data_IF_231205342101
#
_entry.id   IF_231205342101
#
_cell.length_a   1.000
_cell.length_b   1.000
_cell.length_c   1.000
_cell.angle_alpha   90.00
_cell.angle_beta   90.00
_cell.angle_gamma   90.00
#
_symmetry.space_group_name_H-M   'P 1'
#
loop_
_entity.id
_entity.type
_entity.pdbx_description
1 polymer ?
#
# COMPACT_ATOMS: atom_id res chain seq x y z
N UNK A 1 27.00 24.49 26.14
CA UNK A 1 25.61 23.50 26.00
C UNK A 1 26.09 22.68 25.10
N UNK A 2 25.38 21.21 25.43
CA UNK A 2 25.47 19.98 24.80
C UNK A 2 23.91 19.52 24.05
N UNK A 3 24.09 19.68 22.88
CA UNK A 3 22.25 19.36 22.33
C UNK A 3 21.74 17.65 22.65
N UNK A 4 20.38 18.29 22.71
CA UNK A 4 19.83 16.94 23.76
C UNK A 4 19.91 15.90 22.23
N UNK A 5 19.83 14.78 23.38
CA UNK A 5 20.21 13.56 22.69
C UNK A 5 18.67 13.20 21.89
N UNK A 6 18.39 12.51 20.57
CA UNK A 6 17.32 12.06 20.23
C UNK A 6 17.27 10.79 21.24
N UNK A 7 15.78 9.95 21.16
CA UNK A 7 15.86 8.83 21.57
C UNK A 7 16.02 8.24 20.39
N UNK A 8 16.28 6.94 20.43
CA UNK A 8 16.46 5.82 19.21
C UNK A 8 14.98 5.34 19.05
N UNK A 9 14.98 5.24 17.77
CA UNK A 9 14.04 4.76 17.03
C UNK A 9 13.23 3.39 18.05
N UNK A 10 11.99 3.58 18.39
CA UNK A 10 11.16 2.80 18.94
C UNK A 10 11.09 1.62 17.51
N UNK A 11 11.56 0.33 17.57
CA UNK A 11 11.48 -0.51 16.45
C UNK A 11 10.28 -1.46 16.81
N UNK A 12 9.29 -1.21 16.57
CA UNK A 12 7.75 -1.91 16.51
C UNK A 12 8.00 -3.30 16.30
N UNK A 13 8.43 -4.61 17.22
CA UNK A 13 8.46 -5.62 16.18
C UNK A 13 7.25 -6.36 16.34
N UNK A 14 6.42 -6.22 15.59
CA UNK A 14 5.13 -7.11 15.41
C UNK A 14 5.15 -8.49 15.29
N UNK A 15 5.28 -9.03 16.71
CA UNK A 15 5.01 -10.28 16.69
C UNK A 15 3.78 -11.41 16.26
N UNK A 16 4.42 -12.11 15.28
CA UNK A 16 3.57 -13.20 13.92
C UNK A 16 3.36 -13.63 15.17
N UNK A 17 2.60 -14.37 16.26
CA UNK A 17 2.52 -15.62 16.93
C UNK A 17 1.97 -16.58 16.01
N UNK A 18 2.75 -17.59 15.09
CA UNK A 18 2.60 -18.71 14.57
C UNK A 18 2.89 -19.97 15.77
N UNK A 19 1.40 -20.21 15.66
CA UNK A 19 1.28 -21.47 16.93
C UNK A 19 1.14 -22.48 16.25
N UNK A 20 2.54 -23.41 15.26
CA UNK A 20 2.11 -24.41 14.78
C UNK A 20 3.46 -25.32 14.79
N UNK A 21 3.21 -26.41 15.76
CA UNK A 21 4.45 -27.89 15.66
C UNK A 21 5.25 -28.00 14.42
N UNK A 22 6.33 -27.62 14.33
CA UNK A 22 6.99 -28.32 13.10
C UNK A 22 8.69 -27.63 13.23
N UNK A 23 9.76 -28.56 13.76
CA UNK A 23 11.07 -28.20 13.50
C UNK A 23 11.39 -28.49 12.34
N UNK A 24 11.46 -27.10 11.19
CA UNK A 24 11.80 -27.05 10.02
C UNK A 24 13.04 -25.89 10.06
N UNK A 25 14.50 -26.21 10.32
CA UNK A 25 15.30 -25.51 10.06
C UNK A 25 15.05 -23.71 9.48
N UNK A 26 14.45 -22.50 10.33
CA UNK A 26 14.72 -21.36 9.65
C UNK A 26 15.49 -20.80 8.75
N UNK A 27 15.84 -21.17 7.44
CA UNK A 27 16.93 -20.97 6.59
C UNK A 27 16.34 -19.65 6.62
N UNK A 28 17.63 -18.69 7.28
CA UNK A 28 17.80 -17.09 7.16
C UNK A 28 17.73 -16.75 5.95
N UNK A 29 16.75 -15.89 5.52
CA UNK A 29 16.87 -15.34 4.10
C UNK A 29 18.30 -14.22 3.67
N UNK A 30 18.80 -14.78 3.05
CA UNK A 30 20.17 -14.55 2.56
C UNK A 30 19.85 -12.84 1.80
N UNK A 31 20.31 -11.70 2.09
CA UNK A 31 19.82 -10.41 1.19
C UNK A 31 20.58 -10.54 0.01
N UNK A 32 20.21 -11.46 -0.73
CA UNK A 32 20.60 -11.58 -2.01
C UNK A 32 19.61 -11.21 -2.86
N UNK A 33 19.62 -9.82 -3.07
CA UNK A 33 17.81 -9.23 -4.00
C UNK A 33 18.52 -9.61 -5.43
N UNK A 34 17.96 -11.03 -5.77
CA UNK A 34 18.18 -11.32 -7.13
C UNK A 34 16.21 -10.75 -7.60
N UNK A 35 15.86 -10.24 -8.57
CA UNK A 35 15.25 -9.99 -9.44
C UNK A 35 14.23 -11.27 -9.45
N UNK A 36 13.25 -11.27 -8.46
CA UNK A 36 12.79 -12.77 -8.51
C UNK A 36 11.13 -12.21 -8.26
N UNK A 37 10.35 -12.67 -8.58
CA UNK A 37 8.98 -12.31 -9.08
C UNK A 37 8.76 -13.77 -7.73
N UNK A 38 7.54 -13.23 -6.82
CA UNK A 38 7.11 -14.82 -5.71
C UNK A 38 7.11 -15.77 -6.19
N UNK A 39 7.31 -16.85 -5.86
CA UNK A 39 6.74 -18.37 -6.43
C UNK A 39 5.59 -18.35 -6.33
N UNK A 40 5.01 -18.79 -7.73
CA UNK A 40 3.66 -19.36 -8.12
C UNK A 40 2.92 -20.14 -6.24
N UNK A 41 1.60 -19.36 -6.47
CA UNK A 41 1.27 -19.37 -5.17
C UNK A 41 1.76 -18.97 -3.69
N UNK A 42 2.25 -17.94 -3.90
CA UNK A 42 3.00 -17.06 -2.78
C UNK A 42 1.65 -15.59 -2.63
N UNK A 43 1.75 -15.08 -1.39
CA UNK A 43 1.42 -13.76 -0.96
C UNK A 43 3.14 -13.08 -0.75
N UNK A 44 3.58 -12.38 -1.25
CA UNK A 44 4.68 -11.31 -0.76
C UNK A 44 4.05 -9.48 -0.33
N UNK A 45 4.24 -9.38 0.72
CA UNK A 45 4.36 -8.26 1.12
C UNK A 45 5.17 -7.03 1.04
N UNK A 46 5.56 -6.26 0.67
CA UNK A 46 6.93 -6.18 0.90
C UNK A 46 6.50 -4.31 1.52
N UNK A 47 6.90 -3.80 3.00
CA UNK A 47 6.79 -2.48 2.96
C UNK A 47 8.22 -1.81 2.56
N UNK A 48 7.76 -0.38 2.03
CA UNK A 48 9.12 0.21 0.98
C UNK A 48 9.22 1.47 1.77
N UNK A 49 10.99 1.23 2.70
CA UNK A 49 11.19 2.46 3.29
C UNK A 49 10.75 3.87 2.30
N UNK A 50 10.40 4.88 2.56
CA UNK A 50 9.99 5.74 1.98
C UNK A 50 9.87 7.19 3.36
N UNK A 51 10.35 6.85 4.37
CA UNK A 51 10.32 7.89 5.92
C UNK A 51 9.01 8.05 6.32
N UNK A 52 8.18 9.17 5.42
CA UNK A 52 7.16 9.83 6.37
C UNK A 52 6.22 8.88 5.29
N UNK A 53 5.34 8.55 5.54
CA UNK A 53 3.87 8.29 4.75
C UNK A 53 4.15 6.28 5.00
N UNK A 54 2.89 5.96 3.45
CA UNK A 54 3.04 4.69 3.11
C UNK A 54 3.40 4.58 1.51
N UNK A 55 4.08 3.09 1.46
CA UNK A 55 4.52 2.20 0.22
C UNK A 55 4.46 0.95 0.68
N UNK A 56 3.93 0.03 -0.44
CA UNK A 56 3.55 -0.72 -0.22
C UNK A 56 3.51 -1.85 -1.66
N UNK A 57 4.13 -2.75 -1.97
CA UNK A 57 3.72 -3.53 -2.94
C UNK A 57 3.24 -4.93 -2.27
N UNK A 58 2.45 -5.10 -3.19
CA UNK A 58 1.58 -6.49 -2.47
C UNK A 58 2.08 -7.58 -3.80
N UNK A 59 2.58 -8.46 -4.14
CA UNK A 59 2.49 -9.33 -5.65
C UNK A 59 2.15 -11.03 -4.73
N UNK A 60 1.07 -11.35 -5.25
CA UNK A 60 0.55 -12.82 -5.52
C UNK A 60 0.06 -12.88 -7.22
N UNK A 61 0.04 -14.56 -7.39
CA UNK A 61 -0.56 -15.19 -8.46
C UNK A 61 -0.06 -14.21 -10.04
N UNK A 62 1.50 -13.62 -9.91
CA UNK A 62 1.86 -12.83 -10.94
C UNK A 62 1.09 -11.39 -11.13
N UNK A 63 0.31 -10.46 -9.97
CA UNK A 63 -0.06 -9.51 -10.05
C UNK A 63 0.24 -8.77 -9.22
N UNK A 64 0.68 -7.66 -9.93
CA UNK A 64 1.42 -6.57 -8.56
C UNK A 64 0.53 -4.85 -8.16
N UNK A 65 0.44 -5.32 -7.10
CA UNK A 65 -0.42 -4.06 -6.90
C UNK A 65 0.34 -3.09 -6.10
N UNK A 66 0.81 -1.48 -6.23
CA UNK A 66 1.16 -1.06 -4.84
C UNK A 66 -0.22 -0.02 -4.14
N UNK A 67 0.50 0.09 -3.22
CA UNK A 67 -0.29 1.08 -1.99
C UNK A 67 0.49 2.24 -1.55
N UNK A 68 -0.02 3.36 -1.71
CA UNK A 68 0.93 4.24 -1.44
C UNK A 68 2.29 4.20 -2.32
N UNK A 69 2.87 5.51 -1.86
CA UNK A 69 4.53 5.87 -2.78
C UNK A 69 5.33 6.99 -2.17
N UNK A 70 4.41 7.42 -1.34
CA UNK A 70 5.44 8.13 -0.09
C UNK A 70 5.53 9.58 -0.65
N UNK A 71 6.15 10.40 -0.02
CA UNK A 71 6.84 12.08 -0.76
C UNK A 71 7.17 12.09 -1.82
N UNK A 72 7.15 13.02 -2.92
CA UNK A 72 7.66 13.03 -4.23
C UNK A 72 8.71 12.60 -4.22
N UNK A 73 9.80 13.05 -3.16
CA UNK A 73 11.65 12.87 -3.31
C UNK A 73 11.74 11.28 -3.09
N UNK A 74 10.60 10.58 -2.59
CA UNK A 74 10.66 9.29 -2.87
C UNK A 74 10.43 8.34 -4.20
N UNK A 75 9.74 9.17 -4.82
CA UNK A 75 9.53 8.39 -6.31
C UNK A 75 10.34 7.48 -7.08
N UNK A 76 11.23 8.36 -7.10
CA UNK A 76 12.71 7.09 -7.55
C UNK A 76 13.25 6.54 -6.91
N UNK A 77 13.03 6.12 -5.78
CA UNK A 77 13.70 4.92 -4.93
C UNK A 77 12.28 4.06 -5.08
N UNK A 78 11.09 3.98 -4.89
CA UNK A 78 9.69 3.22 -5.27
C UNK A 78 10.05 2.80 -6.38
N UNK A 79 10.46 3.50 -7.79
CA UNK A 79 10.55 2.83 -9.10
C UNK A 79 11.56 1.77 -8.71
N UNK A 80 12.66 2.46 -8.57
CA UNK A 80 14.00 1.25 -8.12
C UNK A 80 14.16 0.07 -7.35
N UNK A 81 13.15 0.18 -6.07
CA UNK A 81 12.59 -0.96 -5.68
C UNK A 81 11.39 -1.80 -6.36
N UNK A 82 10.60 -1.27 -7.19
CA UNK A 82 9.84 -2.57 -8.00
C UNK A 82 10.55 -2.75 -8.67
N UNK A 83 12.05 -2.65 -9.35
CA UNK A 83 12.40 -3.14 -10.59
C UNK A 83 13.31 -3.96 -9.82
N UNK A 84 13.76 -3.77 -8.57
CA UNK A 84 14.53 -5.12 -7.99
C UNK A 84 13.83 -6.07 -7.64
N UNK A 85 12.45 -5.81 -7.39
CA UNK A 85 11.07 -6.81 -7.98
C UNK A 85 10.76 -7.55 -8.65
N UNK A 86 11.29 -7.16 -9.86
CA UNK A 86 11.00 -7.63 -11.33
C UNK A 86 9.53 -7.46 -11.75
N UNK A 87 9.29 -6.43 -10.72
CA UNK A 87 7.74 -5.59 -11.51
C UNK A 87 7.86 -4.81 -13.08
N UNK A 88 7.11 -5.52 -13.92
CA UNK A 88 6.80 -4.85 -15.60
C UNK A 88 5.74 -3.85 -15.22
N UNK A 89 5.24 -4.48 -14.93
CA UNK A 89 3.52 -3.61 -14.79
C UNK A 89 2.81 -3.58 -13.59
N UNK A 90 1.84 -2.74 -13.45
CA UNK A 90 0.31 -2.41 -11.73
C UNK A 90 -0.68 -3.16 -12.25
N UNK A 91 -1.08 -4.11 -12.18
CA UNK A 91 -2.41 -4.48 -12.16
C UNK A 91 -3.59 -3.50 -11.49
N UNK A 92 -3.08 -2.56 -10.09
CA UNK A 92 -3.42 -1.38 -10.14
C UNK A 92 -2.63 -0.81 -9.11
N UNK A 93 -3.21 0.64 -8.69
CA UNK A 93 -2.59 1.66 -7.33
C UNK A 93 -3.56 1.65 -6.68
N UNK A 94 -3.41 2.02 -5.09
CA UNK A 94 -4.38 2.30 -4.57
C UNK A 94 -3.51 3.74 -3.66
N UNK A 95 -4.39 4.69 -3.69
CA UNK A 95 -4.18 5.96 -3.02
C UNK A 95 -5.36 5.59 -1.49
N UNK A 96 -4.40 5.26 -0.50
CA UNK A 96 -4.88 5.55 0.40
C UNK A 96 -6.13 6.65 0.87
N UNK A 97 -5.38 7.65 0.93
CA UNK A 97 -5.87 9.19 0.88
C UNK A 97 -5.21 10.10 0.09
N UNK A 98 -5.62 11.16 -0.30
CA UNK A 98 -5.35 12.54 -1.33
C UNK A 98 -4.00 12.88 -0.77
N UNK A 99 -2.98 12.96 0.57
CA UNK A 99 -2.29 13.41 1.10
C UNK A 99 -0.79 13.59 0.79
N UNK A 100 0.32 14.55 0.15
CA UNK A 100 1.47 14.13 -0.35
C UNK A 100 2.63 13.59 0.04
N UNK A 101 2.38 13.21 1.22
CA UNK A 101 3.16 11.93 1.96
C UNK A 101 3.02 10.60 1.50
N UNK A 102 1.28 10.39 0.42
CA UNK A 102 0.98 9.23 0.40
C UNK A 102 1.36 9.10 -1.22
N UNK A 103 0.71 10.16 -1.79
CA UNK A 103 0.27 9.93 -3.24
C UNK A 103 1.89 10.66 -3.94
N UNK A 104 2.61 11.14 -3.43
CA UNK A 104 3.95 12.00 -3.94
C UNK A 104 4.54 11.19 -4.88
N UNK A 105 4.98 10.37 -4.78
CA UNK A 105 5.80 9.08 -5.44
C UNK A 105 5.35 8.97 -6.39
N UNK A 106 3.81 8.85 -6.35
CA UNK A 106 3.34 7.99 -8.12
C UNK A 106 3.37 8.73 -9.36
N UNK A 107 3.97 9.89 -9.54
CA UNK A 107 4.34 10.75 -10.57
C UNK A 107 5.40 10.28 -11.42
N UNK A 108 6.37 9.36 -10.56
CA UNK A 108 7.37 8.71 -11.22
C UNK A 108 7.00 7.19 -11.31
N UNK A 109 6.04 6.90 -10.62
CA UNK A 109 5.57 5.25 -10.90
C UNK A 109 4.57 5.42 -11.90
N UNK A 110 4.07 6.77 -12.51
CA UNK A 110 2.72 6.41 -13.74
C UNK A 110 3.90 6.94 -14.46
N UNK A 111 5.46 7.42 -14.60
CA UNK A 111 5.64 7.54 -15.86
C UNK A 111 7.05 6.45 -16.12
N UNK A 112 6.86 5.67 -15.09
CA UNK A 112 7.81 4.45 -15.20
C UNK A 112 7.00 3.16 -15.64
N UNK A 113 5.95 3.07 -15.20
CA UNK A 113 4.69 1.88 -15.27
C UNK A 113 3.51 2.14 -16.31
N UNK A 114 3.03 0.98 -16.73
CA UNK A 114 1.49 1.00 -17.44
C UNK A 114 0.59 0.22 -16.01
N UNK A 115 -0.12 0.77 -16.25
CA UNK A 115 -1.14 1.29 -14.45
C UNK A 115 -2.24 0.48 -15.31
N UNK A 116 -3.09 -0.38 -14.93
CA UNK A 116 -4.38 -0.92 -15.34
C UNK A 116 -5.45 -0.30 -14.51
N UNK A 117 -5.09 0.41 -13.19
CA UNK A 117 -6.55 0.98 -12.47
C UNK A 117 -6.04 1.48 -11.14
N UNK A 118 -6.34 2.38 -11.20
CA UNK A 118 -5.87 3.85 -9.27
C UNK A 118 -7.68 3.58 -9.07
N UNK A 119 -7.30 2.64 -7.98
CA UNK A 119 -8.53 2.68 -6.96
C UNK A 119 -8.09 3.77 -5.85
N UNK A 120 -9.03 4.80 -5.45
CA UNK A 120 -9.17 6.32 -4.94
C UNK A 120 -10.59 6.04 -4.01
N UNK A 121 -10.17 6.73 -2.46
CA UNK A 121 -11.22 6.68 -1.84
C UNK A 121 -12.37 7.64 -2.27
N UNK A 122 -11.91 8.51 -3.10
CA UNK A 122 -13.33 9.41 -3.57
C UNK A 122 -13.49 10.89 -2.74
N UNK A 123 -12.44 10.94 -2.10
CA UNK A 123 -12.41 12.64 -1.38
C UNK A 123 -11.32 13.05 -1.74
N UNK A 124 -11.53 14.16 -2.76
CA UNK A 124 -10.79 14.72 -3.31
C UNK A 124 -10.14 15.75 -2.50
N UNK A 125 -8.68 16.61 -2.88
CA UNK A 125 -8.46 17.28 -2.20
C UNK A 125 -7.85 18.76 -3.23
N UNK A 126 -7.81 19.84 -2.80
CA UNK A 126 -7.21 20.83 -3.62
C UNK A 126 -5.83 21.18 -3.80
N UNK A 127 -4.73 20.02 -3.17
CA UNK A 127 -3.80 20.22 -3.12
C UNK A 127 -2.94 20.19 -5.13
N UNK A 128 -1.36 21.13 -4.65
CA UNK A 128 -0.68 20.82 -6.19
C UNK A 128 -0.17 18.92 -6.17
N UNK A 129 -0.10 18.99 -5.64
CA UNK A 129 0.59 17.61 -5.09
C UNK A 129 -0.54 16.81 -6.20
N UNK A 130 -1.64 16.50 -5.52
CA UNK A 130 -3.08 15.73 -6.19
C UNK A 130 -3.33 16.50 -7.45
N UNK A 131 -3.54 17.97 -7.50
CA UNK A 131 -3.66 18.04 -9.05
C UNK A 131 -2.76 17.65 -9.87
N UNK A 132 -1.57 17.34 -9.58
CA UNK A 132 -0.57 16.66 -10.60
C UNK A 132 -0.26 15.43 -10.90
N UNK A 133 -1.34 13.99 -9.38
CA UNK A 133 -1.42 13.29 -9.42
C UNK A 133 -2.34 12.60 -10.51
N UNK A 134 -3.62 13.59 -10.43
CA UNK A 134 -4.45 13.38 -11.32
C UNK A 134 -4.49 13.49 -12.83
N UNK A 135 -3.44 14.26 -12.98
CA UNK A 135 -3.23 14.87 -14.25
C UNK A 135 -2.00 13.71 -14.75
N UNK A 136 -1.30 12.87 -13.98
CA UNK A 136 -0.28 11.89 -14.16
C UNK A 136 -1.43 10.62 -14.68
N UNK A 137 -2.06 10.41 -13.66
CA UNK A 137 -3.15 9.18 -14.47
C UNK A 137 -4.13 9.45 -15.46
N UNK A 138 -4.69 10.67 -15.53
CA UNK A 138 -5.32 11.01 -16.81
C UNK A 138 -4.17 10.56 -18.12
N UNK A 139 -2.88 11.05 -18.21
CA UNK A 139 -1.47 11.52 -18.92
C UNK A 139 -1.42 9.75 -19.34
N UNK A 140 -1.81 9.04 -18.29
CA UNK A 140 -0.94 7.66 -18.10
C UNK A 140 -2.28 6.82 -18.91
N UNK A 141 -3.45 7.44 -18.70
CA UNK A 141 -4.70 6.44 -19.21
C UNK A 141 -5.33 5.35 -18.64
N UNK A 142 -4.76 5.61 -17.14
CA UNK A 142 -5.71 4.77 -16.41
C UNK A 142 -6.61 4.67 -16.09
N UNK A 143 -7.49 3.42 -15.98
CA UNK A 143 -9.14 3.45 -15.15
C UNK A 143 -8.96 4.32 -13.90
N UNK A 144 -9.88 4.24 -13.80
CA UNK A 144 -9.69 5.26 -12.21
C UNK A 144 -11.16 4.77 -11.76
N UNK A 145 -10.98 4.15 -10.28
CA UNK A 145 -12.26 3.24 -9.61
C UNK A 145 -12.25 4.18 -8.32
N UNK A 146 -13.46 4.25 -8.10
CA UNK A 146 -13.51 4.51 -6.35
C UNK A 146 -14.43 3.62 -5.78
N UNK A 147 -13.21 2.92 -4.37
CA UNK A 147 -13.47 1.94 -3.69
C UNK A 147 -13.52 2.31 -2.39
N UNK A 148 -14.98 1.89 -2.01
CA UNK A 148 -15.44 2.00 -0.95
C UNK A 148 -15.80 0.58 0.28
N UNK A 149 -16.05 0.64 1.58
CA UNK A 149 -16.17 -0.88 2.43
C UNK A 149 -16.92 -2.02 1.82
N UNK A 150 -16.74 -2.89 1.40
CA UNK A 150 -17.54 -4.06 0.98
C UNK A 150 -17.59 -3.87 -0.62
N UNK A 151 -16.23 -3.22 -1.23
CA UNK A 151 -15.75 -3.97 -2.61
C UNK A 151 -14.93 -5.18 -2.28
N UNK A 152 -14.85 -6.08 -2.89
CA UNK A 152 -13.99 -7.32 -2.77
C UNK A 152 -13.00 -7.23 -4.60
N UNK A 153 -11.86 -7.44 -4.04
CA UNK A 153 -10.97 -7.87 -5.05
C UNK A 153 -10.07 -9.08 -5.62
N UNK A 154 -9.85 -9.80 -6.15
CA UNK A 154 -8.90 -10.70 -6.18
C UNK A 154 -7.72 -10.46 -6.72
N UNK A 155 -6.72 -10.39 -6.06
CA UNK A 155 -5.41 -9.89 -6.55
C UNK A 155 -4.49 -10.72 -6.36
N UNK A 156 -5.08 -12.29 -7.50
CA UNK A 156 -4.19 -13.34 -8.07
C UNK A 156 -3.64 -14.05 -6.67
N UNK A 157 -4.86 -14.74 -6.04
CA UNK A 157 -5.30 -15.11 -5.53
C UNK A 157 -5.29 -14.90 -3.83
N UNK A 158 -4.94 -13.68 -3.77
CA UNK A 158 -4.93 -12.67 -2.55
C UNK A 158 -6.66 -12.42 -2.41
N UNK A 159 -7.78 -12.51 -1.61
CA UNK A 159 -8.75 -11.74 -1.19
C UNK A 159 -8.62 -10.41 -0.76
N UNK A 160 -8.33 -8.91 -1.42
CA UNK A 160 -8.64 -7.81 -0.91
C UNK A 160 -9.64 -7.47 -0.60
N UNK A 161 -9.84 -6.50 0.65
CA UNK A 161 -11.44 -6.37 1.27
C UNK A 161 -11.14 -5.40 1.45
N UNK A 162 -11.50 -4.27 0.91
CA UNK A 162 -11.98 -2.95 1.14
C UNK A 162 -12.90 -2.34 2.56
N UNK A 163 -11.99 -2.36 3.74
CA UNK A 163 -12.91 -2.41 4.70
C UNK A 163 -12.94 -0.97 5.07
N UNK A 164 -12.46 0.46 4.23
CA UNK A 164 -12.94 1.72 4.57
C UNK A 164 -12.62 2.09 3.15
N UNK A 165 -13.05 3.52 3.38
CA UNK A 165 -14.14 4.12 3.60
C UNK A 165 -15.48 3.56 3.54
N UNK A 166 -16.35 4.36 3.99
CA UNK A 166 -17.90 3.48 4.39
C UNK A 166 -18.24 3.90 2.61
N UNK A 167 -19.55 2.86 2.73
CA UNK A 167 -19.93 3.37 1.13
C UNK A 167 -20.87 3.96 1.06
N UNK A 168 -21.52 4.59 2.08
CA UNK A 168 -22.68 5.54 2.19
C UNK A 168 -22.61 7.09 2.37
N UNK A 169 -21.29 7.16 2.78
CA UNK A 169 -20.66 8.69 3.37
C UNK A 169 -19.33 8.65 3.97
N UNK A 170 -18.59 9.26 3.60
CA UNK A 170 -17.24 10.00 3.98
C UNK A 170 -17.48 10.42 5.18
N UNK A 171 -16.53 10.29 6.03
CA UNK A 171 -15.90 11.10 6.87
C UNK A 171 -15.68 12.81 7.14
N UNK A 172 -15.20 13.24 7.88
CA UNK A 172 -15.14 14.80 7.49
C UNK A 172 -13.44 14.81 7.35
N UNK A 173 -12.75 14.24 8.66
CA UNK A 173 -11.65 13.92 8.50
C UNK A 173 -10.96 13.05 7.07
N UNK A 174 -9.96 13.61 6.57
CA UNK A 174 -9.52 12.71 4.86
C UNK A 174 -8.75 12.05 5.87
N UNK A 175 -8.38 11.46 6.46
CA UNK A 175 -7.31 10.48 7.14
C UNK A 175 -8.37 9.61 7.32
N UNK A 176 -9.72 9.65 8.04
CA UNK A 176 -10.59 8.62 7.99
C UNK A 176 -11.28 8.18 7.28
N UNK A 177 -10.75 8.79 5.68
CA UNK A 177 -11.21 8.48 4.73
C UNK A 177 -10.44 7.80 3.87
N UNK A 178 -9.40 6.92 4.40
CA UNK A 178 -8.39 6.03 3.96
C UNK A 178 -8.91 4.80 3.50
N UNK A 179 -8.45 4.19 2.09
CA UNK A 179 -9.23 3.37 1.90
C UNK A 179 -8.18 1.62 2.25
N UNK A 180 -8.86 1.59 3.48
CA UNK A 180 -8.09 0.57 4.08
C UNK A 180 -8.51 -1.06 3.78
N UNK A 181 -7.72 -1.82 3.26
CA UNK A 181 -6.93 -3.27 2.51
C UNK A 181 -6.91 -4.09 3.89
N UNK A 182 -8.01 -4.92 3.53
CA UNK A 182 -7.38 -6.28 4.50
C UNK A 182 -7.40 -7.34 3.33
N UNK A 183 -6.00 -8.10 3.07
CA UNK A 183 -5.40 -9.01 2.67
C UNK A 183 -6.15 -10.23 3.02
N UNK A 184 -6.50 -11.00 2.60
CA UNK A 184 -6.36 -12.45 2.73
C UNK A 184 -5.91 -13.59 1.92
N UNK A 185 -4.92 -14.39 2.25
CA UNK A 185 -3.98 -15.52 1.66
C UNK A 185 -4.16 -16.51 2.09
N UNK A 186 -4.72 -17.95 2.25
CA UNK A 186 -5.08 -19.01 2.91
C UNK A 186 -5.33 -18.63 4.09
N UNK A 187 -4.68 -18.34 5.04
CA UNK A 187 -5.29 -18.25 6.19
C UNK A 187 -4.48 -17.18 7.20
N UNK A 188 -3.43 -16.25 6.52
CA UNK A 188 -2.86 -15.30 6.92
C UNK A 188 -3.87 -14.40 6.15
N UNK A 189 -3.69 -13.17 7.30
CA UNK A 189 -3.99 -11.55 6.68
C UNK A 189 -3.33 -10.67 7.28
N UNK A 190 -3.47 -9.63 6.64
CA UNK A 190 -2.82 -8.38 6.66
C UNK A 190 -3.91 -7.05 6.53
N UNK A 191 -3.79 -6.11 7.12
CA UNK A 191 -4.35 -4.80 6.99
C UNK A 191 -3.32 -3.65 6.70
N UNK A 192 -4.05 -3.26 5.83
CA UNK A 192 -2.99 -2.01 4.90
C UNK A 192 -3.99 -1.18 5.28
N UNK A 193 -3.99 0.09 6.80
CA UNK A 193 -5.25 0.49 7.11
C UNK A 193 -4.58 2.31 6.45
N UNK A 194 -3.95 2.79 6.26
CA UNK A 194 -3.26 4.18 5.33
C UNK A 194 -3.27 4.63 6.85
N UNK A 195 -3.62 6.44 6.77
CA UNK A 195 -3.50 6.89 8.05
C UNK A 195 -4.87 7.07 8.62
N UNK A 196 -5.64 6.28 9.03
CA UNK A 196 -7.00 5.93 9.39
C UNK A 196 -6.69 6.75 11.08
N UNK A 197 -7.84 7.50 11.57
CA UNK A 197 -7.26 8.37 12.67
C UNK A 197 -8.86 7.66 13.30
N UNK A 198 -9.20 7.70 14.63
CA UNK A 198 -9.91 7.13 15.83
C UNK A 198 -11.33 6.62 14.77
N UNK A 199 -11.64 7.25 13.87
CA UNK A 199 -13.54 6.86 13.45
C UNK A 199 -12.94 6.14 12.18
N UNK A 200 -12.18 6.31 11.52
CA UNK A 200 -11.69 5.12 10.53
C UNK A 200 -11.07 3.67 10.93
N UNK A 201 -10.42 3.80 12.11
CA UNK A 201 -10.53 2.62 12.92
C UNK A 201 -11.12 2.08 14.08
N UNK A 202 -12.23 2.57 14.50
CA UNK A 202 -13.35 2.36 14.50
C UNK A 202 -14.25 1.46 13.71
N UNK A 203 -14.17 2.06 12.13
CA UNK A 203 -15.45 1.73 11.79
C UNK A 203 -14.88 0.19 10.95
N UNK A 204 -13.37 0.19 10.99
CA UNK A 204 -12.82 -1.07 10.46
C UNK A 204 -13.02 -2.37 11.41
N UNK A 205 -12.76 -1.90 12.61
CA UNK A 205 -12.82 -2.53 14.05
C UNK A 205 -14.54 -2.86 14.25
N UNK A 206 -15.33 -2.70 14.14
CA UNK A 206 -16.74 -2.46 13.92
C UNK A 206 -17.53 -3.68 12.97
N UNK A 207 -16.33 -4.54 12.05
CA UNK A 207 -16.73 -5.99 11.64
C UNK A 207 -17.97 -5.63 10.35
N UNK A 208 -18.23 -4.27 9.92
CA UNK A 208 -18.93 -3.79 8.57
C UNK A 208 -19.03 -4.80 7.59
#
# INVERSE_FOLDING_TARGET
MKPPRRPPPILLLLLAVAALTGCEPLSALSPGAGTQLPPAGALVVSFIDVGQGDAVLVQSGGKNYLVDAGKPQEGPNVVDFLRSRGVETLDGIVVSNPDADHIGGFLDVLDAYEVSTVYVSGDPKGTATYNSFLRGVRDEGSAVKESRGGDVYDWGGARADVISPPPDALFSETNDNSVGILLTFGTARVLLAGDAEKKGEEYMSSGS
#
